data_IF_484191207196
#
_entry.id   IF_484191207196
#
_cell.length_a   1.000
_cell.length_b   1.000
_cell.length_c   1.000
_cell.angle_alpha   90.00
_cell.angle_beta   90.00
_cell.angle_gamma   90.00
#
_symmetry.space_group_name_H-M   'P 1'
#
loop_
_entity.id
_entity.type
_entity.pdbx_description
1 polymer ?
#
# COMPACT_ATOMS: atom_id res chain seq x y z
N UNK A 1 -2.31 -11.86 4.65
CA UNK A 1 -3.73 -11.37 5.82
C UNK A 1 -3.64 -12.64 6.53
N UNK A 2 -4.07 -13.64 6.10
CA UNK A 2 -4.67 -15.22 6.63
C UNK A 2 -3.76 -15.82 7.64
N UNK A 3 -2.13 -14.95 7.51
CA UNK A 3 -1.71 -15.52 9.01
C UNK A 3 -1.06 -14.66 9.96
N UNK A 4 -1.36 -13.28 9.96
CA UNK A 4 -1.80 -12.50 10.89
C UNK A 4 -2.91 -13.07 11.82
N UNK A 5 -3.43 -13.09 11.29
CA UNK A 5 -5.38 -13.17 12.02
C UNK A 5 -5.09 -14.64 12.50
N UNK A 6 -4.54 -15.84 11.90
CA UNK A 6 -4.53 -16.79 12.59
C UNK A 6 -3.40 -16.53 13.70
N UNK A 7 -2.55 -15.86 13.82
CA UNK A 7 -1.19 -15.77 15.19
C UNK A 7 -1.89 -15.08 15.71
N UNK A 8 -3.13 -13.99 15.82
CA UNK A 8 -3.04 -13.12 16.95
C UNK A 8 -5.12 -13.54 17.51
N UNK A 9 -5.04 -14.50 17.03
CA UNK A 9 -6.61 -15.52 17.49
C UNK A 9 -7.62 -14.06 17.60
N UNK A 10 -8.35 -14.18 18.75
CA UNK A 10 -9.35 -13.31 19.38
C UNK A 10 -8.54 -11.79 19.99
N UNK A 11 -7.36 -11.04 19.88
CA UNK A 11 -6.61 -10.40 19.79
C UNK A 11 -6.47 -9.58 18.67
N UNK A 12 -6.83 -9.91 17.13
CA UNK A 12 -6.83 -9.41 16.30
C UNK A 12 -7.69 -8.29 16.29
N UNK A 13 -6.98 -7.12 16.32
CA UNK A 13 -8.01 -5.91 15.53
C UNK A 13 -9.28 -6.03 14.94
N UNK A 14 -10.53 -5.58 15.80
CA UNK A 14 -11.85 -5.51 14.40
C UNK A 14 -11.54 -4.54 13.11
N UNK A 15 -11.24 -4.99 11.71
CA UNK A 15 -10.87 -4.15 10.66
C UNK A 15 -11.92 -4.50 9.98
N UNK A 16 -12.50 -3.11 9.19
CA UNK A 16 -13.34 -3.25 8.17
C UNK A 16 -12.17 -3.55 6.56
N UNK A 17 -12.98 -4.51 5.98
CA UNK A 17 -11.80 -4.77 4.58
C UNK A 17 -12.32 -3.81 3.34
N UNK A 18 -11.96 -2.59 2.90
CA UNK A 18 -12.29 -1.82 1.88
C UNK A 18 -11.92 -2.54 0.68
N UNK A 19 -10.84 -3.20 0.66
CA UNK A 19 -10.72 -3.63 -0.80
C UNK A 19 -9.20 -4.84 -0.60
N UNK A 20 -9.13 -5.71 -0.91
CA UNK A 20 -7.78 -6.34 -0.87
C UNK A 20 -7.84 -7.68 -2.51
N UNK A 21 -6.51 -7.74 -2.60
CA UNK A 21 -6.41 -8.58 -3.97
C UNK A 21 -4.75 -8.22 -4.63
N UNK A 22 -4.99 -9.05 -5.85
CA UNK A 22 -3.36 -8.71 -6.55
C UNK A 22 -4.17 -7.30 -7.44
N UNK A 23 -3.12 -6.20 -7.58
CA UNK A 23 -2.56 -5.21 -7.87
C UNK A 23 -1.81 -4.98 -8.67
N UNK A 24 -1.52 -4.77 -9.85
CA UNK A 24 -0.79 -4.74 -10.85
C UNK A 24 -0.14 -3.06 -10.91
N UNK A 25 1.20 -3.00 -10.30
CA UNK A 25 1.69 -0.93 -10.48
C UNK A 25 2.40 -1.16 -11.62
N UNK A 26 3.53 -0.50 -12.55
CA UNK A 26 3.87 -0.76 -13.81
C UNK A 26 4.88 -2.05 -14.11
N UNK A 27 3.86 -3.35 -13.68
CA UNK A 27 4.94 -4.44 -14.20
C UNK A 27 5.07 -4.74 -13.00
N UNK A 28 4.89 -4.37 -11.35
CA UNK A 28 5.10 -4.88 -10.29
C UNK A 28 3.67 -5.42 -10.29
N UNK A 29 3.70 -7.37 -9.91
CA UNK A 29 2.66 -7.56 -9.57
C UNK A 29 2.30 -7.85 -7.91
N UNK A 30 1.90 -6.91 -7.24
CA UNK A 30 2.25 -6.64 -5.73
C UNK A 30 0.12 -7.39 -5.98
N UNK A 31 0.01 -7.15 -4.50
CA UNK A 31 -0.83 -7.49 -3.95
C UNK A 31 -1.00 -6.28 -2.70
N UNK A 32 -2.58 -5.70 -2.86
CA UNK A 32 -3.04 -4.67 -1.84
C UNK A 32 -3.89 -5.41 -0.82
N UNK A 33 -4.15 -4.60 0.63
CA UNK A 33 -5.01 -5.10 1.86
C UNK A 33 -5.38 -3.21 2.52
N UNK A 34 -6.27 -3.32 2.03
CA UNK A 34 -6.95 -1.67 2.26
C UNK A 34 -8.27 -1.68 3.40
N UNK A 35 -7.48 -1.40 4.69
CA UNK A 35 -8.38 -1.97 5.35
C UNK A 35 -8.74 -0.26 6.57
N UNK A 36 -10.03 -0.21 7.14
CA UNK A 36 -10.25 0.43 8.29
C UNK A 36 -10.49 -0.04 10.05
N UNK A 37 -9.60 0.29 10.67
CA UNK A 37 -9.24 -0.35 11.88
C UNK A 37 -10.56 0.37 12.69
N UNK A 38 -11.35 -0.17 13.63
CA UNK A 38 -11.73 0.07 14.57
C UNK A 38 -12.01 1.72 15.24
N UNK A 39 -10.92 2.13 14.89
CA UNK A 39 -10.71 3.64 15.50
C UNK A 39 -10.65 4.69 14.61
N UNK A 40 -11.23 4.35 13.20
CA UNK A 40 -11.30 5.19 12.07
C UNK A 40 -10.13 4.94 11.23
N UNK A 41 -8.79 4.92 11.74
CA UNK A 41 -7.68 4.81 11.07
C UNK A 41 -7.71 4.02 9.19
N UNK A 42 -7.46 4.42 8.81
CA UNK A 42 -7.24 3.67 6.80
C UNK A 42 -5.88 2.94 7.60
N UNK A 43 -5.58 1.71 7.10
CA UNK A 43 -4.44 1.28 7.26
C UNK A 43 -4.18 0.77 5.75
N UNK A 44 -3.34 0.80 4.84
CA UNK A 44 -3.52 0.50 3.56
C UNK A 44 -2.24 0.23 3.23
N UNK A 45 -1.84 -0.69 2.46
CA UNK A 45 -0.61 -1.90 2.27
C UNK A 45 -0.59 -2.18 0.96
N UNK A 46 0.39 -1.93 0.05
CA UNK A 46 0.68 -3.01 -1.24
C UNK A 46 2.18 -3.09 -1.47
N UNK A 47 2.23 -4.68 -1.87
CA UNK A 47 3.72 -4.87 -1.31
C UNK A 47 3.55 -5.99 -2.89
N UNK A 48 4.92 -6.06 -3.38
CA UNK A 48 5.69 -6.70 -4.37
C UNK A 48 6.79 -7.20 -4.10
N UNK A 49 6.56 -8.61 -4.11
CA UNK A 49 7.88 -9.49 -3.77
C UNK A 49 8.69 -9.72 -4.91
N UNK A 50 9.80 -8.90 -4.91
CA UNK A 50 10.47 -9.99 -6.50
C UNK A 50 11.00 -10.88 -6.46
N UNK A 51 11.43 -11.57 -7.38
CA UNK A 51 12.12 -13.00 -7.38
C UNK A 51 13.80 -12.63 -7.59
N UNK A 52 14.35 -13.77 -6.63
CA UNK A 52 16.16 -13.89 -7.15
C UNK A 52 17.07 -12.78 -6.73
N UNK A 53 16.87 -11.77 -6.14
CA UNK A 53 18.43 -10.86 -5.59
C UNK A 53 17.88 -9.69 -6.47
N UNK A 54 16.88 -9.80 -7.31
CA UNK A 54 16.44 -8.11 -7.91
C UNK A 54 17.18 -6.99 -8.57
N UNK A 55 16.77 -7.00 -9.73
CA UNK A 55 17.69 -6.07 -11.18
C UNK A 55 16.77 -4.81 -10.04
N UNK A 56 17.73 -3.44 -10.95
CA UNK A 56 16.74 -2.28 -10.40
C UNK A 56 15.65 -2.04 -11.00
N UNK A 57 15.22 -2.89 -12.30
CA UNK A 57 13.96 -2.72 -12.74
C UNK A 57 12.64 -3.73 -12.11
N UNK A 58 13.19 -4.52 -11.06
CA UNK A 58 12.70 -5.77 -10.52
C UNK A 58 12.84 -5.91 -8.66
N UNK A 59 13.14 -4.96 -8.07
CA UNK A 59 13.30 -4.92 -6.89
C UNK A 59 13.04 -6.19 -6.35
N UNK A 60 13.60 -6.47 -5.29
CA UNK A 60 13.76 -7.97 -4.21
C UNK A 60 12.49 -8.04 -3.50
N UNK A 61 12.30 -6.51 -3.15
CA UNK A 61 10.79 -6.10 -2.70
C UNK A 61 10.07 -4.55 -2.61
N UNK A 62 9.28 -4.21 -2.92
CA UNK A 62 8.85 -2.64 -2.65
C UNK A 62 7.80 -2.56 -1.90
N UNK A 63 7.32 -2.24 -0.59
CA UNK A 63 6.43 -1.94 0.31
C UNK A 63 6.15 -0.37 0.38
N UNK A 64 4.59 -0.22 0.18
CA UNK A 64 4.24 1.27 0.10
C UNK A 64 2.73 0.90 0.99
N UNK A 65 2.92 1.93 2.25
CA UNK A 65 1.67 2.55 3.12
C UNK A 65 1.59 3.77 3.46
N UNK A 66 -0.01 3.42 3.14
CA UNK A 66 -0.68 4.85 3.84
C UNK A 66 -1.80 4.72 5.12
N UNK A 67 -1.31 5.32 5.75
CA UNK A 67 -2.00 5.80 7.39
C UNK A 67 -2.81 7.07 7.35
N UNK A 68 -4.01 7.24 7.58
CA UNK A 68 -4.38 8.03 7.86
C UNK A 68 -4.85 8.39 9.63
N UNK A 69 -5.07 9.36 10.43
CA UNK A 69 -5.39 9.65 11.72
C UNK A 69 -4.21 9.95 12.47
N UNK A 70 -3.02 10.37 11.37
CA UNK A 70 -1.74 10.65 12.20
C UNK A 70 -1.67 12.08 12.81
N UNK A 71 -1.10 11.78 13.95
CA UNK A 71 -0.85 13.87 14.69
C UNK A 71 0.63 13.57 15.37
N UNK A 72 1.49 14.24 15.61
CA UNK A 72 2.38 14.13 16.52
C UNK A 72 3.57 12.89 15.98
N UNK A 73 3.32 12.69 14.92
CA UNK A 73 4.27 11.36 14.05
C UNK A 73 3.36 10.18 14.56
N UNK A 74 2.50 10.01 15.17
CA UNK A 74 2.08 8.71 15.54
C UNK A 74 0.19 8.36 15.26
N UNK A 75 0.06 7.69 14.15
CA UNK A 75 -0.53 6.70 14.25
C UNK A 75 -1.96 6.44 14.65
N UNK A 76 -3.16 6.82 14.40
CA UNK A 76 -4.97 6.86 15.20
C UNK A 76 -4.50 8.01 16.42
N UNK A 77 -3.40 8.95 16.12
CA UNK A 77 -3.52 9.76 17.42
C UNK A 77 -4.35 11.27 16.82
N UNK A 78 -4.50 11.50 15.98
CA UNK A 78 -5.39 12.30 15.23
C UNK A 78 -6.86 11.66 15.95
N UNK A 79 -7.90 12.85 16.16
CA UNK A 79 -9.12 12.36 16.85
C UNK A 79 -9.91 12.23 15.49
N UNK A 80 -10.05 12.42 14.99
CA UNK A 80 -10.87 11.84 13.14
C UNK A 80 -9.63 11.44 11.91
N UNK A 81 -10.18 11.15 10.77
CA UNK A 81 -9.36 10.97 9.43
C UNK A 81 -9.93 11.98 8.99
N UNK A 82 -8.82 12.87 8.37
CA UNK A 82 -9.17 13.97 7.20
C UNK A 82 -10.16 13.56 5.89
N UNK A 83 -10.18 12.49 5.65
CA UNK A 83 -10.69 11.55 4.52
C UNK A 83 -11.66 10.66 4.78
N UNK A 84 -12.84 10.31 4.44
CA UNK A 84 -13.62 9.36 3.92
C UNK A 84 -13.08 7.99 3.42
N UNK A 85 -13.79 7.21 3.48
CA UNK A 85 -13.24 5.80 2.63
C UNK A 85 -12.66 6.08 1.58
N UNK A 86 -14.22 6.60 0.54
CA UNK A 86 -14.02 6.68 -1.03
C UNK A 86 -12.64 7.85 -1.24
N UNK A 87 -12.16 8.55 -0.47
CA UNK A 87 -11.18 9.57 -0.68
C UNK A 87 -9.92 8.70 -0.31
N UNK A 88 -9.90 8.22 0.96
CA UNK A 88 -8.68 7.51 1.46
C UNK A 88 -8.01 6.65 0.48
N UNK A 89 -9.33 5.92 -0.89
CA UNK A 89 -9.51 5.09 -1.81
C UNK A 89 -8.35 5.63 -2.64
N UNK A 90 -9.65 6.52 -3.11
CA UNK A 90 -8.74 7.66 -4.50
C UNK A 90 -7.67 8.41 -3.94
N UNK A 91 -6.78 8.53 -2.95
CA UNK A 91 -6.08 9.05 -2.50
C UNK A 91 -4.76 8.06 -2.67
N UNK A 92 -5.05 6.81 -2.15
CA UNK A 92 -4.34 5.94 -2.18
C UNK A 92 -3.94 4.99 -4.16
N UNK A 93 -5.14 5.39 -4.60
CA UNK A 93 -4.78 4.50 -6.10
C UNK A 93 -3.96 5.72 -6.94
N UNK A 94 -4.02 6.84 -6.33
CA UNK A 94 -3.50 8.44 -6.99
C UNK A 94 -1.99 8.19 -6.73
N UNK A 95 -1.53 7.52 -5.12
CA UNK A 95 -0.43 7.83 -4.78
C UNK A 95 0.77 6.19 -5.65
N UNK A 96 -0.11 5.27 -5.71
CA UNK A 96 0.25 4.29 -6.29
C UNK A 96 0.40 4.11 -7.74
N UNK A 97 -0.21 5.07 -8.50
CA UNK A 97 -0.15 4.69 -9.57
C UNK A 97 0.91 6.09 -9.93
N UNK A 98 1.47 6.23 -9.50
CA UNK A 98 2.73 7.46 -9.27
C UNK A 98 3.93 7.25 -8.99
N UNK A 99 3.88 6.10 -8.51
CA UNK A 99 5.10 4.95 -7.94
C UNK A 99 5.92 4.80 -9.12
N UNK A 100 6.93 5.15 -9.66
CA UNK A 100 7.67 5.01 -10.54
C UNK A 100 9.07 5.48 -10.43
N UNK A 101 9.49 4.75 -11.59
CA UNK A 101 11.42 4.85 -11.53
C UNK A 101 11.29 6.61 -11.95
N UNK A 102 12.43 7.61 -11.54
CA UNK A 102 12.85 9.02 -11.95
C UNK A 102 13.14 9.35 -13.39
N UNK A 103 14.40 7.99 -13.49
CA UNK A 103 14.65 8.14 -14.94
C UNK A 103 14.44 6.46 -15.82
N UNK A 104 14.69 6.54 -16.85
CA UNK A 104 14.93 5.09 -17.53
C UNK A 104 15.67 4.36 -17.17
N UNK A 105 15.21 3.37 -16.72
CA UNK A 105 15.50 1.79 -16.43
C UNK A 105 15.73 0.89 -17.11
N UNK A 106 16.41 -0.46 -17.50
CA UNK A 106 16.91 -1.12 -18.29
C UNK A 106 16.07 -2.46 -17.77
N UNK A 107 15.01 -2.48 -18.79
CA UNK A 107 14.20 -3.79 -18.24
C UNK A 107 13.32 -3.47 -17.44
N UNK A 108 13.06 -2.13 -16.79
CA UNK A 108 11.54 -1.25 -16.80
C UNK A 108 10.67 -0.75 -18.33
N UNK A 109 9.27 -1.21 -17.95
CA UNK A 109 8.55 -0.74 -18.86
C UNK A 109 8.20 0.43 -18.85
N UNK A 110 8.13 1.49 -20.57
CA UNK A 110 8.24 2.55 -20.46
C UNK A 110 6.90 3.62 -20.00
N UNK A 111 6.28 3.15 -19.38
CA UNK A 111 4.86 3.89 -18.69
C UNK A 111 5.52 4.01 -17.05
N UNK A 112 6.02 2.41 -16.48
CA UNK A 112 7.00 2.92 -15.23
C UNK A 112 7.97 3.96 -14.79
N UNK A 113 8.69 4.85 -16.11
CA UNK A 113 9.57 6.13 -16.17
C UNK A 113 8.21 7.23 -15.61
N UNK A 114 8.85 8.40 -15.15
CA UNK A 114 8.45 9.71 -14.54
C UNK A 114 8.92 10.94 -15.36
N UNK A 115 10.11 10.77 -15.93
CA UNK A 115 10.54 11.69 -16.61
C UNK A 115 11.50 11.09 -18.05
N UNK A 116 10.58 11.61 -19.18
CA UNK A 116 11.36 10.97 -20.58
C UNK A 116 12.35 12.07 -21.33
#
# INVERSE_FOLDING_TARGET
MADRKREAGSRYPKLTTLREGRKNVHGWNGEESLVRRADGTHDFEWMFIGENGGSVARPGNLDVTMHTKVMADRIGAAPASSLSDEEAIALWDKLLDGLKFRVAVPGAPAEAIAIK
#
